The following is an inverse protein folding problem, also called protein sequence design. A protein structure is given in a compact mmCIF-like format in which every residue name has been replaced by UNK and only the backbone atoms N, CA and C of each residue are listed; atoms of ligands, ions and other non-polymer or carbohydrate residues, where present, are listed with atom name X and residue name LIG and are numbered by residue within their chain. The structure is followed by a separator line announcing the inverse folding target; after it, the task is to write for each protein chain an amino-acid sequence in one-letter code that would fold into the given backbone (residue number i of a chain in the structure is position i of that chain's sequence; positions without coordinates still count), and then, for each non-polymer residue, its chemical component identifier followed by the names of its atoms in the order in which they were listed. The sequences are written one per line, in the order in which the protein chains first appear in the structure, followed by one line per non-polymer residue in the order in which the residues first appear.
data_IF_030284811503
#
_entry.id   IF_030284811503
#
_cell.length_a   1.000
_cell.length_b   1.000
_cell.length_c   1.000
_cell.angle_alpha   90.00
_cell.angle_beta   90.00
_cell.angle_gamma   90.00
#
_symmetry.space_group_name_H-M   'P 1'
#
loop_
_entity.id
_entity.type
_entity.pdbx_description
1 polymer ?
#
# COMPACT_ATOMS: atom_id res chain seq x y z
N UNK A 1 15.13 6.70 -7.32
CA UNK A 1 13.81 5.59 -7.54
C UNK A 1 12.47 5.94 -7.35
N UNK A 2 11.80 6.29 -8.11
CA UNK A 2 10.09 6.44 -8.28
C UNK A 2 9.48 5.75 -6.98
N UNK A 3 9.22 6.78 -5.99
CA UNK A 3 7.53 5.70 -5.03
C UNK A 3 6.92 6.82 -4.36
N UNK A 4 5.71 6.43 -4.11
CA UNK A 4 4.67 7.38 -3.46
C UNK A 4 4.71 6.67 -2.17
N UNK A 5 4.36 7.82 -1.20
CA UNK A 5 3.99 7.57 0.48
C UNK A 5 3.30 8.48 0.61
N UNK A 6 1.85 7.58 1.67
CA UNK A 6 0.68 8.55 1.55
C UNK A 6 0.07 8.37 3.05
N UNK A 7 -0.32 9.51 3.81
CA UNK A 7 -0.88 9.01 4.93
C UNK A 7 -2.60 9.27 4.66
N UNK A 8 -3.25 8.48 5.11
CA UNK A 8 -4.61 8.13 4.41
C UNK A 8 -5.49 8.26 6.06
N UNK A 9 -7.22 8.62 5.81
CA UNK A 9 -7.92 9.13 7.05
C UNK A 9 -8.56 7.72 7.49
N UNK A 10 -9.28 7.65 8.81
CA UNK A 10 -9.33 6.46 8.76
C UNK A 10 -10.75 5.74 8.63
N UNK A 11 -11.71 7.01 7.89
CA UNK A 11 -12.92 7.00 7.86
C UNK A 11 -13.37 5.85 6.80
N UNK A 12 -12.49 5.19 5.47
CA UNK A 12 -12.89 4.06 4.57
C UNK A 12 -11.63 3.99 3.99
N UNK A 13 -10.80 3.26 4.69
CA UNK A 13 -9.15 3.65 4.55
C UNK A 13 -8.76 2.56 2.98
N UNK A 14 -9.75 1.32 2.93
CA UNK A 14 -9.09 0.14 2.00
C UNK A 14 -9.88 0.80 0.64
N UNK A 15 -10.77 1.76 0.68
CA UNK A 15 -11.51 2.37 -0.61
C UNK A 15 -10.18 3.18 -1.25
N UNK A 16 -9.92 4.36 -0.31
CA UNK A 16 -8.77 5.35 -0.55
C UNK A 16 -7.61 4.66 -0.70
N UNK A 17 -7.15 3.92 -0.58
CA UNK A 17 -5.97 2.56 -0.66
C UNK A 17 -6.35 2.46 -2.01
N UNK A 18 -7.17 1.73 -2.63
CA UNK A 18 -7.38 1.09 -3.85
C UNK A 18 -7.41 1.99 -4.89
N UNK A 19 -7.79 3.68 -4.84
CA UNK A 19 -8.07 4.63 -5.48
C UNK A 19 -6.36 5.07 -5.50
N UNK A 20 -5.46 4.80 -5.13
CA UNK A 20 -4.60 5.09 -5.09
C UNK A 20 -3.69 4.40 -5.65
N UNK A 21 -4.13 2.80 -5.82
CA UNK A 21 -3.04 2.10 -6.34
C UNK A 21 -3.21 1.34 -7.59
N UNK A 22 -4.71 2.07 -8.02
CA UNK A 22 -4.93 2.16 -9.23
C UNK A 22 -4.38 3.53 -10.04
N UNK A 23 -3.77 4.69 -9.24
CA UNK A 23 -3.57 5.79 -9.47
C UNK A 23 -2.16 5.37 -9.73
N UNK A 24 -1.36 4.84 -9.35
CA UNK A 24 -0.06 4.00 -9.37
C UNK A 24 0.17 3.33 -10.39
N UNK A 25 -0.49 2.50 -10.69
CA UNK A 25 -0.36 1.70 -11.93
C UNK A 25 -0.62 2.48 -13.43
N UNK A 26 -0.92 3.61 -13.23
CA UNK A 26 -1.17 4.45 -14.48
C UNK A 26 0.09 5.84 -14.12
N UNK A 27 0.77 5.54 -13.21
CA UNK A 27 1.56 6.75 -13.41
C UNK A 27 2.87 6.49 -12.40
N UNK A 28 3.32 5.50 -11.77
CA UNK A 28 4.38 4.58 -11.98
C UNK A 28 5.07 4.86 -12.80
N UNK A 29 6.10 4.03 -12.30
CA UNK A 29 7.47 3.55 -13.70
C UNK A 29 7.37 2.09 -13.64
N UNK A 30 7.42 1.01 -14.14
CA UNK A 30 7.79 -0.29 -13.82
C UNK A 30 8.84 -0.36 -13.28
N UNK A 31 8.81 -0.95 -11.84
CA UNK A 31 9.48 -1.35 -11.11
C UNK A 31 10.12 -0.18 -9.98
N UNK A 32 8.65 0.90 -9.74
CA UNK A 32 8.34 1.64 -8.83
C UNK A 32 7.81 0.94 -7.64
N UNK A 33 7.68 1.83 -6.90
CA UNK A 33 7.17 1.53 -5.60
C UNK A 33 6.18 2.37 -4.64
N UNK A 34 5.51 2.01 -4.18
CA UNK A 34 4.18 2.66 -3.22
C UNK A 34 4.59 1.95 -2.32
N UNK A 35 4.20 3.20 -1.07
CA UNK A 35 3.83 2.65 -0.04
C UNK A 35 3.03 3.38 0.78
N UNK A 36 2.30 2.61 1.88
CA UNK A 36 1.12 3.29 2.26
C UNK A 36 1.56 3.15 3.68
N UNK A 37 1.43 4.08 4.69
CA UNK A 37 1.51 4.28 5.92
C UNK A 37 -0.28 3.87 6.53
N UNK A 38 -0.61 2.99 7.01
CA UNK A 38 -1.77 2.03 7.48
C UNK A 38 -1.79 2.03 8.23
N UNK A 39 -3.19 1.67 8.82
CA UNK A 39 -4.02 1.45 10.34
C UNK A 39 -3.87 -0.09 10.59
N UNK A 40 -2.97 -0.18 12.23
CA UNK A 40 -2.84 -1.02 12.09
C UNK A 40 -4.20 -2.42 11.79
N UNK A 41 -5.13 -2.36 12.11
CA UNK A 41 -6.28 -3.59 11.17
C UNK A 41 -6.18 -3.62 9.68
N UNK A 42 -6.11 -2.87 9.21
CA UNK A 42 -5.99 -3.06 7.38
C UNK A 42 -4.65 -3.32 6.75
N UNK A 43 -3.45 -4.19 7.69
CA UNK A 43 -2.53 -4.77 6.88
C UNK A 43 -3.05 -5.97 5.99
N UNK A 44 -3.99 -6.87 6.06
CA UNK A 44 -3.92 -7.84 5.54
C UNK A 44 -4.78 -7.46 4.09
N UNK A 45 -6.03 -6.84 4.44
CA UNK A 45 -6.59 -6.44 3.57
C UNK A 45 -6.31 -5.54 2.55
N UNK A 46 -5.01 -5.35 2.94
CA UNK A 46 -4.45 -4.13 1.98
C UNK A 46 -3.61 -4.75 1.04
N UNK A 47 -2.92 -5.61 1.54
CA UNK A 47 -1.89 -6.49 1.12
C UNK A 47 -2.62 -7.25 0.02
N UNK A 48 -3.79 -7.97 0.79
CA UNK A 48 -4.75 -8.90 -0.85
C UNK A 48 -5.15 -7.20 -2.04
N UNK A 49 -5.89 -6.33 -1.63
CA UNK A 49 -6.08 -5.56 -2.44
C UNK A 49 -5.14 -5.68 -3.49
N UNK A 50 -3.63 -4.62 -2.76
CA UNK A 50 -2.55 -4.76 -3.78
C UNK A 50 -2.22 -5.96 -4.80
N UNK A 51 -2.12 -7.10 -4.14
CA UNK A 51 -2.19 -7.93 -5.02
C UNK A 51 -2.89 -8.29 -6.13
N UNK A 52 -4.89 -8.10 -5.66
CA UNK A 52 -5.71 -8.09 -6.80
C UNK A 52 -5.43 -6.92 -7.94
N UNK A 53 -5.16 -5.80 -7.61
CA UNK A 53 -4.51 -4.58 -8.14
C UNK A 53 -3.20 -4.58 -9.05
N UNK A 54 -2.60 -5.79 -9.12
CA UNK A 54 -1.20 -6.34 -9.88
C UNK A 54 0.06 -5.49 -9.52
N UNK A 55 -0.33 -5.57 -8.20
CA UNK A 55 1.13 -5.21 -7.47
C UNK A 55 2.02 -6.50 -7.18
N UNK A 56 3.08 -6.41 -7.11
CA UNK A 56 4.31 -7.71 -6.45
C UNK A 56 4.98 -6.88 -5.98
N UNK A 57 5.73 -8.29 -5.13
CA UNK A 57 6.70 -7.89 -3.81
C UNK A 57 5.83 -6.98 -3.04
N UNK A 58 4.23 -7.61 -2.54
CA UNK A 58 3.83 -6.79 -1.56
C UNK A 58 3.89 -7.36 -0.25
N UNK A 59 4.66 -6.17 0.50
CA UNK A 59 5.68 -6.79 1.79
C UNK A 59 4.36 -5.62 3.11
N UNK A 60 4.29 -6.70 3.96
CA UNK A 60 3.82 -5.59 5.00
C UNK A 60 5.14 -5.73 6.12
N UNK A 61 5.15 -4.40 6.63
CA UNK A 61 6.25 -3.91 7.29
C UNK A 61 5.64 -3.45 9.22
N UNK A 62 6.13 -4.33 10.05
CA UNK A 62 5.42 -3.89 11.22
C UNK A 62 6.51 -3.33 11.86
N UNK A 63 6.26 -2.74 12.76
CA UNK A 63 6.72 -1.55 14.14
C UNK A 63 7.76 -2.72 15.23
N UNK A 64 8.09 -1.92 16.39
CA UNK A 64 8.78 -2.99 16.80
C UNK A 64 8.27 -3.42 18.16
N UNK A 65 6.74 -3.36 17.83
CA UNK A 65 5.45 -3.37 19.09
C UNK A 65 4.68 -4.80 18.34
N UNK A 66 5.42 -5.07 16.84
CA UNK A 66 4.77 -6.31 15.82
C UNK A 66 3.18 -5.58 15.19
N UNK A 67 3.00 -4.15 14.89
CA UNK A 67 1.83 -3.92 14.53
C UNK A 67 2.31 -3.57 13.11
N UNK A 68 1.20 -3.99 12.45
CA UNK A 68 1.07 -3.38 11.40
C UNK A 68 1.55 -1.72 10.88
N UNK A 69 2.65 -1.38 10.00
CA UNK A 69 2.56 -0.19 9.75
C UNK A 69 2.69 0.69 8.53
N UNK A 70 3.04 -0.13 7.52
CA UNK A 70 3.75 0.19 5.74
C UNK A 70 3.39 -1.06 5.35
N UNK A 71 2.53 -0.55 4.18
CA UNK A 71 2.77 -1.74 2.84
C UNK A 71 3.35 -0.89 2.20
N UNK A 72 4.49 -2.03 1.39
CA UNK A 72 5.37 -1.65 0.43
C UNK A 72 4.51 -2.59 -0.80
N UNK A 73 4.50 -1.86 -1.65
CA UNK A 73 4.16 -2.74 -3.05
C UNK A 73 5.18 -2.43 -4.47
N UNK A 74 4.83 -3.12 -5.28
CA UNK A 74 6.12 -2.97 -6.51
C UNK A 74 4.93 -3.55 -7.83
N UNK A 75 5.65 -1.73 -8.48
CA UNK A 75 4.57 -2.12 -10.19
C UNK A 75 5.17 -2.97 -10.53
#
# INVERSE_FOLDING_TARGET
EPHLALFVPDDDPLLFYRAIARFGQRHLVEGGHLYFEINALCGKETVAMLRQENYTEVELIQDLYGKDRIVKAKR
#
